data_IF_958783069594
#
_entry.id   IF_958783069594
#
_cell.length_a   1.000
_cell.length_b   1.000
_cell.length_c   1.000
_cell.angle_alpha   90.00
_cell.angle_beta   90.00
_cell.angle_gamma   90.00
#
_symmetry.space_group_name_H-M   'P 1'
#
loop_
_entity.id
_entity.type
_entity.pdbx_description
1 polymer ?
#
# COMPACT_ATOMS: atom_id res chain seq x y z
N UNK A 1 -8.11 -14.41 -32.03
CA UNK A 1 -9.49 -14.22 -31.42
C UNK A 1 -9.38 -13.54 -29.95
N UNK A 2 -8.14 -12.85 -29.97
CA UNK A 2 -7.78 -12.00 -28.48
C UNK A 2 -8.63 -10.67 -28.58
N UNK A 3 -8.43 -10.00 -29.97
CA UNK A 3 -8.69 -8.59 -29.90
C UNK A 3 -10.37 -8.50 -30.29
N UNK A 4 -11.18 -9.24 -30.10
CA UNK A 4 -12.55 -9.51 -30.31
C UNK A 4 -13.23 -9.23 -29.00
N UNK A 5 -12.96 -9.64 -27.76
CA UNK A 5 -13.24 -9.55 -26.61
C UNK A 5 -12.67 -8.27 -25.87
N UNK A 6 -11.16 -7.79 -25.81
CA UNK A 6 -11.12 -6.50 -25.62
C UNK A 6 -12.33 -5.52 -26.26
N UNK A 7 -12.92 -5.51 -27.28
CA UNK A 7 -14.09 -4.83 -27.74
C UNK A 7 -14.90 -4.89 -27.25
N UNK A 8 -15.92 -6.11 -27.19
CA UNK A 8 -17.09 -6.34 -26.25
C UNK A 8 -16.69 -5.56 -24.76
N UNK A 9 -15.69 -5.63 -24.12
CA UNK A 9 -15.74 -5.00 -23.02
C UNK A 9 -16.02 -3.69 -22.80
N UNK A 10 -15.35 -3.02 -24.12
CA UNK A 10 -14.93 -1.60 -24.05
C UNK A 10 -16.43 -1.10 -24.33
N UNK A 11 -17.51 -1.84 -24.98
CA UNK A 11 -18.92 -1.94 -25.02
C UNK A 11 -19.87 -1.70 -24.30
N UNK A 12 -19.79 -2.87 -23.37
CA UNK A 12 -20.55 -2.70 -22.16
C UNK A 12 -19.84 -1.40 -20.75
N UNK A 13 -18.86 -0.84 -21.14
CA UNK A 13 -18.27 0.86 -20.10
C UNK A 13 -18.31 1.37 -20.98
N UNK A 14 -19.56 1.81 -21.73
CA UNK A 14 -19.64 2.76 -22.51
C UNK A 14 -20.45 4.11 -21.80
N UNK A 15 -20.76 3.61 -20.75
CA UNK A 15 -21.72 4.72 -20.06
C UNK A 15 -21.18 4.60 -18.20
N UNK A 16 -20.11 3.89 -17.90
CA UNK A 16 -19.37 4.21 -16.50
C UNK A 16 -18.98 5.42 -15.76
N UNK A 17 -19.02 5.75 -15.06
CA UNK A 17 -18.44 7.25 -14.36
C UNK A 17 -16.70 6.81 -14.50
N UNK A 18 -15.75 7.68 -14.55
CA UNK A 18 -14.46 7.33 -14.31
C UNK A 18 -14.43 7.09 -12.67
N UNK A 19 -13.39 5.93 -12.42
CA UNK A 19 -13.37 5.98 -11.02
C UNK A 19 -12.07 6.90 -10.59
N UNK A 20 -12.38 7.60 -9.57
CA UNK A 20 -11.47 8.61 -9.23
C UNK A 20 -11.42 8.90 -7.54
N UNK A 21 -10.69 9.68 -6.78
CA UNK A 21 -11.28 9.33 -5.46
C UNK A 21 -12.64 9.85 -5.17
N UNK A 22 -13.33 11.29 -5.73
CA UNK A 22 -14.41 11.92 -5.99
C UNK A 22 -15.37 11.12 -5.76
N UNK A 23 -15.23 9.97 -6.87
CA UNK A 23 -16.40 9.07 -6.98
C UNK A 23 -16.52 8.00 -5.71
N UNK A 24 -15.29 7.35 -5.36
CA UNK A 24 -15.64 6.76 -4.25
C UNK A 24 -15.82 7.15 -3.44
N UNK A 25 -15.62 8.56 -2.85
CA UNK A 25 -15.99 9.20 -2.02
C UNK A 25 -18.33 9.38 -1.90
N UNK A 26 -17.84 9.65 -2.91
CA UNK A 26 -19.59 9.72 -3.10
C UNK A 26 -20.36 8.50 -3.05
N UNK A 27 -19.67 7.43 -3.44
CA UNK A 27 -20.16 5.87 -3.51
C UNK A 27 -20.04 5.62 -1.67
N UNK A 28 -19.14 5.87 -1.16
CA UNK A 28 -19.41 5.72 -0.24
C UNK A 28 -20.43 6.41 1.06
N UNK A 29 -20.60 7.60 0.72
CA UNK A 29 -21.34 8.56 1.21
C UNK A 29 -22.72 7.83 1.19
N UNK A 30 -23.47 7.38 -0.15
CA UNK A 30 -24.32 6.44 -0.37
C UNK A 30 -24.44 4.92 -0.19
N UNK A 31 -23.40 4.16 -0.10
CA UNK A 31 -23.78 3.18 -0.26
C UNK A 31 -23.42 2.58 1.28
N UNK A 32 -22.46 3.05 1.79
CA UNK A 32 -21.64 2.90 3.27
C UNK A 32 -20.83 2.10 3.05
N UNK A 33 -20.05 1.49 1.91
CA UNK A 33 -19.01 0.67 1.34
C UNK A 33 -18.19 1.03 0.45
N UNK A 34 -17.19 0.31 -0.52
CA UNK A 34 -16.44 0.45 -1.53
C UNK A 34 -17.08 -0.56 -2.43
N UNK A 35 -16.98 -0.13 -4.08
CA UNK A 35 -17.35 -1.14 -4.60
C UNK A 35 -16.43 -2.45 -4.25
N UNK A 36 -17.26 -3.10 -4.34
CA UNK A 36 -16.77 -4.56 -4.16
C UNK A 36 -16.70 -5.63 -4.65
N UNK A 37 -17.64 -5.77 -6.12
CA UNK A 37 -17.74 -6.39 -6.93
C UNK A 37 -16.74 -6.20 -8.27
N UNK A 38 -15.88 -6.77 -9.14
CA UNK A 38 -15.19 -6.52 -9.85
C UNK A 38 -15.32 -7.81 -10.91
N UNK A 39 -14.61 -7.00 -12.67
CA UNK A 39 -14.83 -8.15 -13.36
C UNK A 39 -13.54 -8.35 -13.86
N UNK A 40 -13.00 -8.93 -14.05
CA UNK A 40 -11.51 -9.63 -14.30
C UNK A 40 -11.14 -9.86 -15.84
N UNK A 41 -10.73 -8.90 -16.44
CA UNK A 41 -9.83 -9.42 -17.91
C UNK A 41 -9.43 -11.14 -17.77
N UNK A 42 -9.20 -11.19 -19.38
CA UNK A 42 -9.04 -12.60 -20.01
C UNK A 42 -7.32 -12.47 -19.33
N UNK A 43 -7.24 -13.92 -18.52
CA UNK A 43 -5.81 -14.04 -17.99
C UNK A 43 -5.34 -13.34 -16.96
N UNK A 44 -6.17 -12.52 -16.11
CA UNK A 44 -5.70 -11.08 -15.18
C UNK A 44 -4.89 -10.49 -15.24
N UNK A 45 -5.38 -10.04 -16.68
CA UNK A 45 -4.40 -8.46 -17.36
C UNK A 45 -5.03 -7.33 -16.65
N UNK A 46 -5.90 -7.53 -16.21
CA UNK A 46 -6.31 -6.13 -15.99
C UNK A 46 -7.85 -6.55 -15.27
N UNK A 47 -8.37 -5.51 -13.76
CA UNK A 47 -9.91 -5.93 -13.38
C UNK A 47 -10.82 -4.40 -13.17
N UNK A 48 -11.70 -4.14 -13.51
CA UNK A 48 -12.85 -2.99 -13.61
C UNK A 48 -13.70 -3.75 -12.73
N UNK A 49 -14.16 -2.26 -11.28
CA UNK A 49 -15.18 -2.31 -10.30
C UNK A 49 -16.63 -2.65 -11.58
N UNK A 50 -17.72 -3.21 -11.34
CA UNK A 50 -19.06 -2.87 -11.52
C UNK A 50 -19.03 -1.60 -11.80
N UNK A 51 -18.89 -0.84 -10.89
CA UNK A 51 -20.28 0.67 -10.46
C UNK A 51 -19.02 1.65 -11.19
N UNK A 52 -17.33 1.50 -11.74
CA UNK A 52 -16.91 2.52 -12.23
C UNK A 52 -16.05 1.85 -13.73
N UNK A 53 -15.34 3.46 -14.29
CA UNK A 53 -14.03 2.74 -14.77
C UNK A 53 -13.00 3.22 -14.84
N UNK A 54 -12.15 2.19 -14.52
CA UNK A 54 -10.13 2.31 -14.13
C UNK A 54 -10.05 3.13 -15.28
N UNK A 55 -9.71 4.31 -15.89
CA UNK A 55 -8.81 4.78 -16.85
C UNK A 55 -7.17 4.67 -16.33
N UNK A 56 -6.38 3.85 -17.40
CA UNK A 56 -5.13 4.30 -17.61
C UNK A 56 -4.42 5.29 -17.27
N UNK A 57 -3.39 5.43 -16.18
CA UNK A 57 -2.89 6.81 -16.13
C UNK A 57 -1.86 7.48 -16.81
N UNK A 58 -2.30 8.21 -17.23
CA UNK A 58 -1.13 9.58 -18.02
C UNK A 58 0.24 9.74 -16.65
N UNK A 59 1.23 8.83 -16.24
CA UNK A 59 2.36 9.04 -15.50
C UNK A 59 2.16 10.34 -14.96
N UNK A 60 3.43 10.68 -16.52
CA UNK A 60 4.19 11.65 -16.58
C UNK A 60 3.44 13.11 -16.18
N UNK A 61 2.46 13.42 -16.81
CA UNK A 61 1.21 14.46 -16.52
C UNK A 61 0.61 14.39 -15.36
N UNK A 62 0.58 13.59 -14.64
CA UNK A 62 0.05 12.83 -13.70
C UNK A 62 1.15 13.87 -12.64
N UNK A 63 2.12 13.36 -12.08
CA UNK A 63 2.92 13.55 -11.41
C UNK A 63 3.73 15.04 -11.79
N UNK A 64 3.01 15.79 -13.06
CA UNK A 64 3.45 17.22 -13.42
C UNK A 64 2.84 17.79 -12.66
N UNK A 65 1.37 17.83 -12.79
CA UNK A 65 -0.01 18.32 -12.02
C UNK A 65 -0.53 18.32 -11.04
N UNK A 66 -0.14 16.69 -10.33
CA UNK A 66 -0.26 16.26 -8.86
C UNK A 66 0.72 17.47 -8.10
N UNK A 67 1.88 17.90 -8.63
CA UNK A 67 3.23 17.91 -8.18
C UNK A 67 3.99 17.39 -6.83
N UNK A 68 3.73 16.21 -6.99
CA UNK A 68 4.22 14.96 -6.33
C UNK A 68 6.06 14.92 -6.12
N UNK A 69 6.71 14.95 -5.60
CA UNK A 69 8.16 15.11 -5.40
C UNK A 69 8.64 13.54 -4.77
N UNK A 70 8.07 13.04 -3.84
CA UNK A 70 8.33 11.83 -3.34
C UNK A 70 6.91 10.76 -3.30
N UNK A 71 6.96 9.32 -3.21
CA UNK A 71 5.95 8.24 -3.43
C UNK A 71 7.27 7.47 -2.22
N UNK A 72 5.62 7.22 -1.13
CA UNK A 72 6.43 6.32 -0.20
C UNK A 72 5.19 5.03 -0.19
N UNK A 73 6.26 4.00 -0.22
CA UNK A 73 4.96 2.41 0.02
C UNK A 73 5.30 1.69 0.78
N UNK A 74 4.19 1.22 1.83
CA UNK A 74 5.24 0.82 3.22
C UNK A 74 3.96 -0.40 3.28
N UNK A 75 4.52 -1.63 3.98
CA UNK A 75 4.32 -2.48 4.17
C UNK A 75 5.31 -4.06 4.72
N UNK A 76 4.26 -5.00 4.68
CA UNK A 76 5.59 -6.18 5.00
C UNK A 76 6.19 -6.62 3.72
N UNK A 77 6.23 -7.64 3.11
CA UNK A 77 6.81 -8.39 2.04
C UNK A 77 6.12 -7.77 0.98
N UNK A 78 4.79 -8.17 1.16
CA UNK A 78 3.94 -7.41 0.01
C UNK A 78 3.97 -6.48 -0.77
N UNK A 79 4.71 -4.92 0.58
CA UNK A 79 4.49 -3.67 0.33
C UNK A 79 5.68 -3.53 -1.04
N UNK A 80 7.13 -4.37 -0.60
CA UNK A 80 8.33 -4.51 -1.42
C UNK A 80 7.39 -4.87 -2.70
N UNK A 81 6.80 -5.79 -3.32
CA UNK A 81 6.37 -6.14 -4.53
C UNK A 81 5.49 -5.05 -4.61
N UNK A 82 4.58 -4.67 -4.45
CA UNK A 82 3.45 -3.13 -4.56
C UNK A 82 5.01 -2.05 -5.02
N UNK A 83 5.57 -1.74 -4.08
CA UNK A 83 6.95 -0.64 -4.47
C UNK A 83 7.76 -0.97 -5.87
N UNK A 84 7.94 -2.24 -6.28
CA UNK A 84 8.74 -2.26 -7.35
C UNK A 84 7.81 -2.82 -8.28
N UNK A 85 6.31 -2.36 -8.26
CA UNK A 85 5.75 -2.44 -9.46
C UNK A 85 5.38 -0.51 -9.82
N UNK A 86 5.52 -0.20 -8.38
CA UNK A 86 5.42 1.17 -8.66
C UNK A 86 6.81 1.33 -9.68
N UNK A 87 8.06 1.71 -9.07
CA UNK A 87 8.77 1.89 -9.74
C UNK A 87 9.49 1.07 -11.45
N UNK A 88 8.57 -0.05 -11.51
CA UNK A 88 8.15 -0.38 -12.83
C UNK A 88 7.55 0.17 -13.68
N UNK A 89 5.95 0.35 -12.99
CA UNK A 89 4.97 2.00 -13.94
C UNK A 89 5.58 3.26 -14.43
N UNK A 90 6.51 3.66 -13.49
CA UNK A 90 7.27 4.84 -14.10
C UNK A 90 8.09 4.74 -14.68
N UNK A 91 8.90 3.69 -15.09
CA UNK A 91 9.46 3.12 -15.52
C UNK A 91 9.27 2.92 -17.46
N UNK A 92 8.29 2.34 -17.12
CA UNK A 92 6.86 1.96 -18.36
C UNK A 92 6.68 3.43 -18.78
N UNK A 93 6.21 3.96 -18.09
CA UNK A 93 5.83 5.71 -18.67
C UNK A 93 7.20 6.66 -19.29
N UNK A 94 8.29 6.16 -19.18
CA UNK A 94 9.19 6.87 -19.79
C UNK A 94 10.65 7.69 -19.14
N UNK A 95 9.94 7.35 -17.72
CA UNK A 95 10.48 8.01 -16.45
C UNK A 95 12.16 7.09 -16.03
N UNK A 96 12.93 7.33 -16.23
CA UNK A 96 14.31 6.62 -15.64
C UNK A 96 14.79 6.98 -14.51
N UNK A 97 15.03 5.48 -13.62
CA UNK A 97 15.40 5.75 -12.34
C UNK A 97 16.19 4.82 -11.71
N UNK A 98 17.11 5.35 -11.01
CA UNK A 98 18.10 4.51 -10.24
C UNK A 98 17.74 4.32 -8.94
N UNK A 99 17.61 3.20 -8.33
CA UNK A 99 18.04 2.58 -6.79
C UNK A 99 19.12 3.13 -6.16
N UNK A 100 18.87 4.54 -5.30
CA UNK A 100 20.06 4.79 -4.35
C UNK A 100 20.80 4.11 -3.59
N UNK A 101 19.67 3.39 -2.92
CA UNK A 101 20.76 2.85 -1.08
C UNK A 101 19.56 1.62 -0.89
N UNK A 102 19.82 0.75 -0.47
CA UNK A 102 19.47 -0.28 0.71
C UNK A 102 19.75 -0.16 1.70
N UNK A 103 18.33 -0.64 2.33
CA UNK A 103 18.57 -0.98 4.12
C UNK A 103 19.12 -2.55 3.91
N UNK A 104 20.44 -2.33 4.73
CA UNK A 104 21.15 -3.65 5.58
C UNK A 104 21.06 -4.20 6.51
N UNK A 105 20.15 -5.19 6.73
CA UNK A 105 19.54 -5.48 8.13
C UNK A 105 20.45 -6.40 8.42
N UNK A 106 20.71 -6.46 10.24
CA UNK A 106 21.47 -7.16 10.58
C UNK A 106 20.80 -8.24 11.53
N UNK A 107 20.81 -9.59 11.53
CA UNK A 107 19.85 -10.02 12.44
C UNK A 107 18.12 -10.05 11.97
N UNK A 108 17.99 -9.84 11.32
CA UNK A 108 16.18 -9.83 10.81
C UNK A 108 16.56 -7.96 11.64
N UNK A 109 17.42 -7.19 12.01
CA UNK A 109 17.35 -6.07 13.09
C UNK A 109 16.97 -4.77 11.62
N UNK A 110 16.24 -3.80 11.81
CA UNK A 110 16.32 -2.82 10.85
C UNK A 110 17.46 -1.83 11.23
N UNK A 111 17.89 -0.99 10.04
CA UNK A 111 19.11 -0.45 9.95
C UNK A 111 18.93 0.92 10.41
N UNK A 112 19.33 1.21 11.33
CA UNK A 112 18.88 2.19 11.97
C UNK A 112 20.00 3.28 11.01
N UNK A 113 21.03 3.50 10.59
CA UNK A 113 21.45 4.38 9.64
C UNK A 113 21.27 4.38 8.47
N UNK A 114 20.23 3.60 7.76
CA UNK A 114 19.59 4.16 6.99
C UNK A 114 17.96 5.01 6.79
N UNK A 115 17.98 4.65 8.15
CA UNK A 115 16.73 5.58 8.67
C UNK A 115 17.07 7.12 9.39
N UNK A 116 18.05 6.99 9.68
CA UNK A 116 19.05 8.37 10.15
C UNK A 116 19.34 9.50 9.42
N UNK A 117 19.86 8.61 8.16
CA UNK A 117 20.21 9.45 7.26
C UNK A 117 21.10 10.69 7.60
N UNK A 118 22.21 10.38 8.60
CA UNK A 118 23.24 11.09 8.72
C UNK A 118 22.34 11.98 10.38
N UNK A 119 21.35 11.36 10.94
CA UNK A 119 20.65 12.29 12.09
C UNK A 119 21.40 11.98 13.40
N UNK A 120 22.54 12.11 13.84
CA UNK A 120 23.11 11.58 14.88
C UNK A 120 22.37 11.78 16.43
N UNK A 121 21.20 12.35 16.29
CA UNK A 121 20.16 12.58 17.48
C UNK A 121 19.24 11.42 17.50
N UNK A 122 18.59 10.86 15.83
CA UNK A 122 17.56 10.04 15.71
C UNK A 122 19.30 8.50 16.22
N UNK A 123 20.07 8.49 15.32
CA UNK A 123 21.23 7.13 16.24
C UNK A 123 21.06 7.22 17.30
N UNK A 124 21.59 8.09 17.71
CA UNK A 124 22.08 7.58 19.32
C UNK A 124 21.21 7.74 20.33
N UNK A 125 19.40 7.86 19.98
CA UNK A 125 18.37 7.44 21.05
C UNK A 125 17.62 6.59 20.86
N UNK A 126 17.89 5.78 19.58
CA UNK A 126 17.24 4.47 18.72
C UNK A 126 17.92 3.06 19.43
N UNK A 127 16.67 2.24 20.04
CA UNK A 127 17.17 0.72 20.00
C UNK A 127 16.50 0.28 19.12
N UNK A 128 17.19 -0.67 18.22
CA UNK A 128 16.26 -1.42 17.01
C UNK A 128 15.45 -2.43 18.04
N UNK A 129 14.29 -2.45 17.80
CA UNK A 129 13.57 -3.27 18.80
C UNK A 129 13.72 -4.64 18.17
N UNK A 130 13.11 -5.93 18.81
CA UNK A 130 12.79 -7.09 17.98
C UNK A 130 13.19 -7.37 17.20
N UNK A 131 14.00 -8.65 16.83
CA UNK A 131 14.54 -9.12 15.42
C UNK A 131 12.53 -9.15 14.05
N UNK A 132 12.81 -8.44 13.20
CA UNK A 132 11.79 -8.52 12.28
C UNK A 132 11.90 -9.83 11.29
N UNK A 133 11.19 -10.83 11.75
CA UNK A 133 11.37 -12.21 11.33
C UNK A 133 11.09 -12.27 9.54
N UNK A 134 11.15 -10.94 8.91
CA UNK A 134 11.03 -11.00 7.41
C UNK A 134 12.73 -10.64 6.80
N UNK A 135 13.09 -11.90 6.18
CA UNK A 135 14.28 -11.61 5.69
C UNK A 135 14.60 -10.81 4.19
N UNK A 136 13.56 -10.67 3.75
CA UNK A 136 13.29 -10.33 2.83
C UNK A 136 12.53 -8.70 2.27
N UNK A 137 12.12 -7.84 3.71
CA UNK A 137 11.71 -6.83 4.08
C UNK A 137 13.14 -5.86 4.22
N UNK A 138 13.39 -5.35 3.38
CA UNK A 138 14.99 -4.75 3.49
C UNK A 138 14.30 -3.34 2.28
N UNK A 139 14.17 -2.42 2.94
CA UNK A 139 13.65 -0.71 2.67
C UNK A 139 14.80 -0.82 1.60
N UNK A 140 14.00 0.73 0.37
CA UNK A 140 15.23 0.50 -0.51
C UNK A 140 14.37 2.09 -1.15
N UNK A 141 15.32 2.86 -1.26
CA UNK A 141 15.13 4.24 -2.06
C UNK A 141 15.32 4.53 -3.34
N UNK A 142 15.04 5.02 -4.10
CA UNK A 142 15.08 4.86 -5.79
C UNK A 142 15.02 6.39 -5.65
N UNK A 143 15.88 7.34 -6.89
CA UNK A 143 15.30 8.24 -7.77
C UNK A 143 14.99 8.04 -8.79
N UNK A 144 13.68 8.96 -9.89
CA UNK A 144 13.56 8.97 -11.41
C UNK A 144 13.59 10.45 -11.52
N UNK A 145 14.08 10.56 -12.64
CA UNK A 145 14.23 11.62 -13.61
C UNK A 145 13.24 11.97 -14.10
N UNK A 146 12.55 13.31 -13.91
CA UNK A 146 11.53 13.61 -14.49
C UNK A 146 11.75 14.57 -15.73
N UNK A 147 12.03 14.86 -17.32
CA UNK A 147 12.07 15.39 -18.21
C UNK A 147 11.22 16.30 -18.03
N UNK A 148 11.40 17.63 -17.89
CA UNK A 148 10.28 18.60 -18.00
C UNK A 148 10.46 19.12 -19.47
N UNK A 149 9.27 18.82 -19.63
CA UNK A 149 8.63 19.26 -21.42
C UNK A 149 9.33 20.66 -21.94
N UNK A 150 9.88 21.22 -21.16
CA UNK A 150 10.35 23.00 -21.67
C UNK A 150 11.85 23.10 -21.05
N UNK A 151 12.60 23.39 -22.27
CA UNK A 151 14.16 23.77 -22.01
C UNK A 151 14.85 24.62 -20.93
N UNK A 152 13.88 25.37 -20.33
CA UNK A 152 13.84 26.54 -19.12
C UNK A 152 13.51 25.73 -17.65
N UNK A 153 12.92 24.28 -18.00
CA UNK A 153 12.22 23.92 -16.65
C UNK A 153 13.88 23.39 -16.08
N UNK A 154 14.30 23.43 -14.85
CA UNK A 154 15.34 22.43 -14.19
C UNK A 154 14.61 21.07 -14.41
N UNK A 155 15.65 20.04 -14.01
CA UNK A 155 15.05 18.82 -14.43
C UNK A 155 14.49 18.16 -12.63
N UNK A 156 13.70 17.35 -13.02
CA UNK A 156 12.88 17.84 -11.83
C UNK A 156 13.37 15.87 -10.89
N UNK A 157 13.34 15.75 -9.80
CA UNK A 157 13.51 14.51 -9.31
C UNK A 157 12.33 14.16 -8.66
N UNK A 158 11.82 12.71 -8.90
CA UNK A 158 10.70 12.05 -8.04
C UNK A 158 11.76 10.65 -7.30
N UNK A 159 11.47 11.05 -5.96
CA UNK A 159 11.66 10.15 -5.06
C UNK A 159 10.72 8.96 -4.85
N UNK A 160 11.38 7.79 -4.86
CA UNK A 160 10.21 6.44 -4.59
C UNK A 160 10.93 5.82 -3.10
N UNK A 161 10.40 5.52 -2.34
CA UNK A 161 11.24 4.72 -1.04
C UNK A 161 10.25 3.81 -0.70
N UNK A 162 10.35 2.06 -0.75
CA UNK A 162 9.32 1.40 0.37
C UNK A 162 10.41 1.28 1.98
N UNK A 163 9.60 1.55 2.37
CA UNK A 163 9.57 1.50 4.29
C UNK A 163 9.20 0.40 4.66
N UNK A 164 9.73 -0.96 4.67
CA UNK A 164 9.38 -1.74 5.57
C UNK A 164 8.77 -1.68 6.64
N UNK A 165 7.25 -2.15 7.00
CA UNK A 165 6.76 -1.98 8.13
C UNK A 165 5.77 -3.15 8.88
N UNK A 166 6.55 -4.18 8.52
CA UNK A 166 6.12 -5.42 8.83
C UNK A 166 5.49 -5.61 10.33
N UNK A 167 5.44 -4.91 11.36
CA UNK A 167 4.38 -4.91 12.33
C UNK A 167 3.99 -3.65 12.85
N UNK A 168 3.21 -2.75 12.24
CA UNK A 168 2.65 -1.67 12.37
C UNK A 168 1.31 -2.26 11.87
N UNK A 169 0.19 -1.44 12.70
CA UNK A 169 0.53 -1.05 13.88
C UNK A 169 0.61 -1.58 15.03
N UNK A 170 1.03 -2.95 15.60
CA UNK A 170 0.82 -3.82 16.45
C UNK A 170 1.76 -3.71 17.21
N UNK A 171 2.79 -2.65 17.31
CA UNK A 171 3.65 -2.10 18.47
C UNK A 171 3.30 -1.23 19.44
N UNK A 172 2.31 -0.89 19.95
CA UNK A 172 2.20 -0.54 20.95
C UNK A 172 2.48 -0.85 22.58
N UNK A 173 3.68 -0.82 22.87
CA UNK A 173 4.54 -1.43 24.05
C UNK A 173 5.58 -1.00 24.85
N UNK A 174 6.06 0.13 25.13
CA UNK A 174 6.60 0.42 25.96
C UNK A 174 6.35 0.55 27.14
N UNK A 175 6.95 0.19 28.58
CA UNK A 175 6.82 0.62 29.77
C UNK A 175 6.98 1.96 29.95
N UNK A 176 6.29 2.53 31.00
CA UNK A 176 6.50 3.91 31.13
C UNK A 176 7.68 3.92 31.61
N UNK A 177 8.57 4.97 31.17
CA UNK A 177 9.92 5.25 32.02
C UNK A 177 10.87 4.34 31.10
N UNK A 178 10.79 3.97 30.26
CA UNK A 178 11.88 3.82 29.30
C UNK A 178 12.63 4.54 28.34
N UNK A 179 13.30 5.45 28.33
CA UNK A 179 14.10 6.13 27.59
C UNK A 179 14.52 5.47 25.71
N UNK A 180 14.13 4.30 25.99
CA UNK A 180 14.50 3.47 24.20
C UNK A 180 13.05 4.27 23.45
N UNK A 181 13.21 4.14 21.95
CA UNK A 181 12.34 4.25 21.16
C UNK A 181 12.08 2.85 20.15
N UNK A 182 11.08 2.66 20.47
CA UNK A 182 10.43 1.25 19.35
C UNK A 182 10.37 1.69 17.81
N UNK A 183 10.39 0.18 17.09
CA UNK A 183 10.56 0.70 15.59
C UNK A 183 9.04 1.46 15.00
N UNK A 184 8.05 1.21 15.31
CA UNK A 184 7.21 2.38 15.01
C UNK A 184 7.82 3.96 15.14
N UNK A 185 7.90 4.67 16.59
CA UNK A 185 8.64 5.48 16.67
C UNK A 185 9.82 6.04 15.63
N UNK A 186 10.48 4.75 15.22
CA UNK A 186 11.50 5.06 14.31
C UNK A 186 11.15 5.54 12.93
N UNK A 187 10.02 5.15 12.44
CA UNK A 187 9.51 5.02 11.49
C UNK A 187 8.50 6.34 11.25
N UNK A 188 8.19 7.01 12.52
CA UNK A 188 7.23 7.68 12.40
C UNK A 188 7.86 9.28 12.89
N UNK A 189 9.25 9.16 13.63
CA UNK A 189 9.88 10.27 13.58
C UNK A 189 10.98 10.54 12.65
N UNK A 190 11.45 9.48 11.80
CA UNK A 190 11.91 9.60 10.43
C UNK A 190 10.43 10.28 9.12
N UNK A 191 9.69 9.70 9.44
CA UNK A 191 8.46 10.40 8.61
C UNK A 191 8.27 12.02 8.88
N UNK A 192 8.25 12.50 9.96
CA UNK A 192 8.17 13.39 10.85
C UNK A 192 8.63 14.66 9.97
N UNK A 193 10.21 14.42 9.13
CA UNK A 193 10.67 15.28 8.59
C UNK A 193 10.44 14.80 6.95
N UNK A 194 10.24 13.78 6.30
CA UNK A 194 10.22 13.26 5.15
C UNK A 194 8.98 12.70 5.04
N UNK A 195 7.88 13.47 5.43
CA UNK A 195 6.72 12.67 4.98
C UNK A 195 6.13 12.82 3.71
N UNK A 196 6.07 11.67 2.80
CA UNK A 196 5.73 11.41 1.50
C UNK A 196 4.46 12.44 0.76
N UNK A 197 5.15 12.90 -0.43
CA UNK A 197 3.69 13.44 -1.17
C UNK A 197 2.29 12.63 -1.60
N UNK A 198 2.74 11.01 -1.45
CA UNK A 198 1.76 10.03 -2.27
C UNK A 198 2.74 8.82 -1.28
N UNK A 199 1.47 8.24 -0.48
CA UNK A 199 2.01 7.27 0.50
C UNK A 199 0.77 5.73 0.61
N UNK A 200 1.29 5.18 0.04
CA UNK A 200 0.44 4.07 -0.35
C UNK A 200 1.06 2.80 1.27
N UNK A 201 0.11 2.81 2.06
CA UNK A 201 -0.03 1.80 3.10
C UNK A 201 -0.71 0.57 2.98
N UNK A 202 -0.11 -0.84 2.88
CA UNK A 202 -0.74 -1.69 2.86
C UNK A 202 -1.51 -2.41 3.98
N UNK A 203 -1.94 -2.60 4.27
CA UNK A 203 -2.42 -2.73 5.64
C UNK A 203 -4.19 -3.65 5.81
N UNK A 204 -4.50 -4.22 6.28
CA UNK A 204 -3.71 -5.37 7.21
C UNK A 204 -2.84 -6.19 6.96
N UNK A 205 -1.03 -6.47 7.22
CA UNK A 205 -0.68 -7.10 6.53
C UNK A 205 -0.40 -8.05 7.57
N UNK A 206 -0.40 -9.60 6.44
CA UNK A 206 -0.51 -10.73 6.61
C UNK A 206 -0.03 -11.61 8.03
N UNK A 207 0.59 -10.62 9.03
CA UNK A 207 1.34 -10.62 10.48
C UNK A 207 0.36 -10.67 11.08
N UNK A 208 -0.26 -9.46 10.90
CA UNK A 208 -1.96 -8.95 11.84
C UNK A 208 -2.71 -9.81 12.25
N UNK A 209 -2.68 -10.63 10.81
CA UNK A 209 -3.93 -11.75 11.30
C UNK A 209 -3.85 -13.42 12.24
N UNK A 210 -2.47 -13.04 12.65
CA UNK A 210 -1.46 -14.25 13.49
C UNK A 210 -2.13 -13.65 14.88
N UNK A 211 -1.62 -12.33 15.25
CA UNK A 211 -1.29 -11.94 16.38
C UNK A 211 -2.06 -11.18 17.28
N UNK A 212 -3.47 -10.45 16.32
CA UNK A 212 -3.95 -9.30 17.00
C UNK A 212 -5.45 -9.72 16.94
N UNK A 213 -6.11 -9.72 18.30
CA UNK A 213 -7.65 -9.37 18.31
C UNK A 213 -7.96 -8.66 17.52
N UNK A 214 -9.60 -8.49 17.20
CA UNK A 214 -10.49 -7.80 16.76
C UNK A 214 -9.88 -6.12 17.54
N UNK A 215 -10.28 -6.39 18.69
CA UNK A 215 -9.89 -5.17 19.47
C UNK A 215 -8.87 -4.56 19.81
N UNK A 216 -7.89 -5.43 20.20
CA UNK A 216 -6.25 -4.85 19.67
C UNK A 216 -5.82 -4.35 18.42
N UNK A 217 -6.63 -4.90 17.47
CA UNK A 217 -6.18 -4.43 15.70
C UNK A 217 -6.95 -2.87 16.07
N UNK A 218 -8.18 -2.55 16.07
CA UNK A 218 -8.57 -1.26 16.29
C UNK A 218 -7.78 -0.53 17.16
N UNK A 219 -7.87 -0.58 18.54
CA UNK A 219 -6.92 0.38 19.19
C UNK A 219 -5.64 0.47 18.75
N UNK A 220 -4.95 -0.58 18.48
CA UNK A 220 -3.59 0.01 17.61
C UNK A 220 -4.20 0.82 16.47
N UNK A 221 -4.82 0.52 15.56
CA UNK A 221 -4.96 0.99 13.92
C UNK A 221 -5.41 2.66 14.55
N UNK A 222 -6.08 2.91 15.25
CA UNK A 222 -6.93 4.37 15.90
C UNK A 222 -5.46 5.01 16.18
N UNK A 223 -4.36 4.44 16.84
CA UNK A 223 -3.30 4.99 17.44
C UNK A 223 -2.89 5.41 16.10
N UNK A 224 -2.10 4.46 15.35
CA UNK A 224 -1.79 4.63 13.48
C UNK A 224 -2.07 5.65 13.02
N UNK A 225 -3.21 5.72 12.55
CA UNK A 225 -3.92 6.96 12.20
C UNK A 225 -3.81 8.42 13.00
N UNK A 226 -4.25 7.92 13.78
CA UNK A 226 -3.97 10.02 14.75
C UNK A 226 -2.26 9.95 14.64
N UNK A 227 -1.43 8.95 14.54
CA UNK A 227 -0.25 9.52 14.21
C UNK A 227 0.29 9.92 12.86
N UNK A 228 -0.77 8.96 11.88
CA UNK A 228 -0.61 9.67 10.43
C UNK A 228 -1.07 10.72 10.17
N UNK A 229 -2.18 11.24 10.64
CA UNK A 229 -3.35 12.78 10.81
C UNK A 229 -2.34 13.98 11.52
N UNK A 230 -1.53 13.56 12.45
CA UNK A 230 -0.35 14.24 13.09
C UNK A 230 0.53 14.70 11.98
N UNK A 231 1.37 13.77 11.74
CA UNK A 231 2.55 14.39 10.43
C UNK A 231 2.13 14.30 9.76
N UNK A 232 1.58 13.97 8.76
CA UNK A 232 1.52 14.34 7.70
C UNK A 232 1.02 15.70 7.19
N UNK A 233 2.10 16.18 5.79
CA UNK A 233 1.53 17.54 5.27
C UNK A 233 -0.15 17.99 4.85
N UNK A 234 -0.36 19.14 4.69
CA UNK A 234 -1.80 19.40 4.00
C UNK A 234 -2.01 18.83 2.51
N UNK A 235 -0.18 18.63 2.10
CA UNK A 235 -0.42 18.25 0.18
C UNK A 235 -0.08 16.85 0.19
N UNK A 236 0.06 16.20 1.52
CA UNK A 236 0.55 15.11 1.66
C UNK A 236 -1.20 13.62 1.33
N UNK A 237 -0.96 13.28 0.24
CA UNK A 237 -2.22 11.83 0.04
C UNK A 237 -1.65 10.80 0.87
N UNK A 238 -2.42 9.95 1.10
CA UNK A 238 -2.51 8.76 2.07
C UNK A 238 -3.38 7.64 1.70
N UNK A 239 -3.43 6.70 1.27
CA UNK A 239 -3.93 5.51 1.37
C UNK A 239 -3.61 4.59 1.95
N UNK A 240 -4.67 4.18 2.75
CA UNK A 240 -4.65 2.56 3.50
C UNK A 240 -5.43 1.53 2.64
N UNK A 241 -4.66 0.92 1.82
CA UNK A 241 -5.24 0.11 1.16
C UNK A 241 -5.57 -0.98 1.66
N UNK A 242 -6.57 -1.85 1.65
CA UNK A 242 -7.23 -3.61 2.36
C UNK A 242 -6.28 -4.26 1.99
N UNK A 243 -6.05 -5.17 2.78
CA UNK A 243 -5.24 -7.09 2.60
C UNK A 243 -5.95 -7.69 1.68
N UNK A 244 -5.42 -8.64 1.10
CA UNK A 244 -5.84 -9.61 -0.26
C UNK A 244 -5.73 -10.81 0.19
N UNK A 245 -6.65 -11.50 -0.22
CA UNK A 245 -7.22 -12.85 -0.17
C UNK A 245 -5.65 -13.61 0.07
N UNK A 246 -5.92 -14.76 0.60
CA UNK A 246 -5.30 -15.82 1.44
C UNK A 246 -5.84 -17.04 0.59
N UNK A 247 -4.49 -17.83 0.19
CA UNK A 247 -5.37 -19.44 -0.48
C UNK A 247 -4.43 -20.27 0.45
N UNK A 248 -5.59 -21.28 1.40
CA UNK A 248 -5.20 -22.89 1.46
C UNK A 248 -4.34 -23.73 0.58
N UNK A 249 -4.94 -23.96 -0.62
CA UNK A 249 -4.99 -24.77 -1.55
C UNK A 249 -3.70 -24.59 -2.26
N UNK A 250 -3.22 -23.28 -2.01
CA UNK A 250 -1.63 -22.90 -2.61
C UNK A 250 -0.63 -23.19 -1.80
N UNK A 251 -0.74 -23.42 -0.77
CA UNK A 251 0.02 -23.10 0.86
C UNK A 251 1.11 -24.43 0.11
N UNK A 252 2.30 -24.35 0.40
CA UNK A 252 3.38 -25.70 0.04
C UNK A 252 2.52 -26.62 1.30
N UNK A 253 2.81 -28.02 0.64
CA UNK A 253 2.50 -29.09 1.26
C UNK A 253 2.83 -29.59 2.73
N UNK A 254 2.04 -29.76 3.51
CA UNK A 254 2.59 -29.90 5.28
C UNK A 254 3.03 -28.75 5.94
N UNK A 255 2.45 -27.57 5.52
CA UNK A 255 2.46 -25.94 5.84
C UNK A 255 2.01 -26.06 7.17
N UNK A 256 2.61 -25.40 8.33
CA UNK A 256 1.77 -25.88 9.77
C UNK A 256 0.95 -24.04 9.38
N UNK A 257 0.68 -23.66 8.32
CA UNK A 257 -0.28 -22.56 8.36
C UNK A 257 -1.54 -23.08 7.36
N UNK A 258 -1.25 -24.24 6.84
CA UNK A 258 -2.40 -25.06 6.05
C UNK A 258 -3.95 -25.33 6.80
N UNK A 259 -4.78 -25.09 6.77
CA UNK A 259 -5.95 -24.36 7.33
C UNK A 259 -6.06 -24.04 8.79
N UNK A 260 -5.06 -23.45 9.40
CA UNK A 260 -4.92 -22.98 10.33
C UNK A 260 -5.89 -22.01 10.74
N UNK A 261 -6.40 -21.55 11.68
CA UNK A 261 -7.67 -20.75 12.18
C UNK A 261 -6.63 -19.70 12.98
N UNK A 262 -7.50 -18.87 12.57
CA UNK A 262 -6.90 -17.41 13.50
C UNK A 262 -7.78 -16.90 14.23
N UNK A 263 -8.42 -16.84 15.61
CA UNK A 263 -9.28 -16.52 16.04
C UNK A 263 -10.79 -17.15 15.26
N UNK A 264 -10.64 -18.03 15.20
CA UNK A 264 -11.40 -19.60 14.74
C UNK A 264 -11.84 -19.16 13.12
N UNK A 265 -11.23 -18.17 12.50
CA UNK A 265 -11.57 -18.08 11.12
C UNK A 265 -10.37 -18.54 10.23
N UNK A 266 -10.58 -18.91 8.63
CA UNK A 266 -9.45 -19.22 8.19
C UNK A 266 -8.67 -18.05 7.60
N UNK A 267 -7.35 -18.07 7.27
CA UNK A 267 -6.65 -16.41 6.82
C UNK A 267 -7.50 -15.41 5.72
N UNK A 268 -8.33 -15.53 4.94
CA UNK A 268 -9.29 -14.75 4.66
C UNK A 268 -10.40 -14.11 4.63
N UNK A 269 -10.97 -15.16 5.46
CA UNK A 269 -11.99 -14.72 6.36
C UNK A 269 -11.60 -13.66 7.82
N UNK A 270 -10.39 -14.24 8.30
CA UNK A 270 -9.48 -12.98 9.16
C UNK A 270 -9.53 -12.10 8.23
N UNK A 271 -8.87 -11.75 7.17
CA UNK A 271 -8.49 -10.70 6.87
C UNK A 271 -9.66 -9.64 6.61
N UNK A 272 -10.57 -10.39 5.96
CA UNK A 272 -11.93 -9.86 6.03
C UNK A 272 -12.71 -9.21 6.82
N UNK A 273 -12.55 -9.53 8.07
CA UNK A 273 -13.01 -9.33 9.20
C UNK A 273 -12.05 -7.35 9.52
N UNK A 274 -10.87 -7.96 9.22
CA UNK A 274 -10.19 -6.73 9.85
C UNK A 274 -9.96 -5.59 8.47
N UNK A 275 -10.16 -6.05 7.60
CA UNK A 275 -10.68 -4.91 6.81
C UNK A 275 -11.60 -4.40 6.54
N UNK A 276 -13.16 -4.75 7.19
CA UNK A 276 -14.07 -4.32 7.38
C UNK A 276 -13.91 -3.15 8.86
N UNK A 277 -13.15 -3.95 9.52
CA UNK A 277 -12.81 -2.90 11.04
C UNK A 277 -12.05 -1.63 10.48
N UNK A 278 -11.03 -1.69 9.16
CA UNK A 278 -10.43 -0.65 9.10
C UNK A 278 -10.98 0.40 8.29
N UNK A 279 -11.59 0.18 7.43
CA UNK A 279 -12.87 0.88 6.64
C UNK A 279 -13.57 1.37 7.70
N UNK A 280 -14.42 1.07 8.87
CA UNK A 280 -15.49 1.84 9.61
C UNK A 280 -14.68 2.77 10.29
N UNK A 281 -13.45 2.48 10.35
CA UNK A 281 -12.50 3.96 11.05
C UNK A 281 -12.29 4.39 10.41
N UNK A 282 -12.17 4.60 9.33
CA UNK A 282 -11.45 5.39 7.78
C UNK A 282 -12.47 6.15 7.24
N UNK A 283 -13.93 5.29 7.53
CA UNK A 283 -14.98 5.98 7.28
C UNK A 283 -15.18 7.59 6.89
N UNK A 284 -14.58 8.00 8.15
CA UNK A 284 -15.09 9.94 8.41
C UNK A 284 -14.02 10.46 7.79
N UNK A 285 -12.52 9.68 7.68
CA UNK A 285 -11.61 10.66 7.27
C UNK A 285 -11.60 10.50 5.72
N UNK A 286 -12.43 9.49 5.29
CA UNK A 286 -12.67 9.01 3.69
C UNK A 286 -13.73 10.29 3.14
N UNK A 287 -14.73 10.21 3.90
CA UNK A 287 -15.65 10.93 3.32
C UNK A 287 -15.57 12.64 3.76
N UNK A 288 -14.16 13.61 4.77
CA UNK A 288 -13.91 14.39 4.66
C UNK A 288 -13.14 15.16 3.32
N UNK A 289 -13.72 15.99 2.69
CA UNK A 289 -13.04 16.70 1.77
C UNK A 289 -11.52 17.35 1.73
N UNK A 290 -11.25 17.28 2.86
CA UNK A 290 -9.85 17.91 2.92
C UNK A 290 -8.80 16.99 3.99
N UNK A 291 -8.95 15.92 3.97
CA UNK A 291 -8.29 14.94 4.92
C UNK A 291 -7.58 14.22 4.30
N UNK A 292 -7.37 13.67 2.56
CA UNK A 292 -6.13 13.72 1.71
C UNK A 292 -6.37 12.28 2.70
N UNK A 293 -6.65 11.24 2.97
CA UNK A 293 -7.05 10.35 3.42
C UNK A 293 -7.76 9.14 2.59
N UNK A 294 -7.41 8.42 1.65
CA UNK A 294 -8.23 7.85 0.65
C UNK A 294 -8.40 6.00 1.34
N UNK A 295 -8.57 5.33 0.73
CA UNK A 295 -8.67 4.02 1.12
C UNK A 295 -9.38 3.34 -0.76
N UNK A 296 -9.00 2.03 -0.83
CA UNK A 296 -9.35 1.25 -2.14
C UNK A 296 -10.14 0.44 -1.89
N UNK A 297 -10.60 0.01 -2.79
CA UNK A 297 -11.80 -1.26 -2.88
C UNK A 297 -11.46 -2.57 -1.89
N UNK A 298 -12.37 -3.34 -1.45
CA UNK A 298 -11.85 -4.89 -0.52
C UNK A 298 -11.42 -5.54 -1.36
N UNK A 299 -9.52 -5.56 -0.61
CA UNK A 299 -9.18 -6.34 -1.92
C UNK A 299 -9.20 -8.18 -1.77
N UNK A 300 -9.71 -8.10 -0.76
CA UNK A 300 -10.05 -9.66 -0.50
C UNK A 300 -11.24 -10.14 -1.90
N UNK A 301 -11.86 -8.86 -2.09
CA UNK A 301 -13.46 -9.85 -2.97
C UNK A 301 -12.78 -9.46 -4.34
N UNK A 302 -11.17 -8.67 -4.64
CA UNK A 302 -10.89 -8.35 -5.96
C UNK A 302 -10.26 -9.36 -6.12
N UNK A 303 -9.27 -9.90 -5.00
CA UNK A 303 -8.32 -11.32 -5.31
C UNK A 303 -8.96 -12.50 -5.63
N UNK A 304 -10.02 -12.94 -4.74
CA UNK A 304 -10.46 -14.05 -4.52
C UNK A 304 -10.74 -15.16 -5.78
N UNK A 305 -10.89 -14.36 -6.66
CA UNK A 305 -10.57 -15.35 -8.09
C UNK A 305 -9.05 -15.85 -8.43
N UNK A 306 -8.30 -15.35 -7.87
CA UNK A 306 -6.29 -14.99 -8.32
C UNK A 306 -5.80 -16.66 -7.93
N UNK A 307 -6.28 -17.58 -7.55
CA UNK A 307 -5.92 -18.64 -6.86
C UNK A 307 -4.22 -19.15 -7.21
N UNK A 308 -4.63 -19.36 -8.83
CA UNK A 308 -3.73 -19.31 -9.58
C UNK A 308 -2.33 -18.32 -9.93
N UNK A 309 -2.53 -17.05 -8.71
CA UNK A 309 -1.76 -16.48 -9.14
C UNK A 309 -0.88 -16.43 -8.15
N UNK A 310 -1.67 -17.26 -7.02
CA UNK A 310 -0.94 -17.02 -5.95
C UNK A 310 0.72 -18.58 -6.29
N UNK A 311 2.14 -17.84 -5.31
CA UNK A 311 2.99 -18.35 -5.13
C UNK A 311 2.83 -19.20 -3.60
N UNK A 312 2.50 -19.24 -3.03
CA UNK A 312 2.72 -19.76 -1.50
C UNK A 312 1.50 -20.28 -0.86
N UNK A 313 0.30 -19.56 -1.16
CA UNK A 313 -0.77 -19.26 -0.01
C UNK A 313 -0.79 -17.94 0.25
N UNK A 314 0.17 -16.92 0.50
CA UNK A 314 -0.07 -15.68 1.29
C UNK A 314 0.44 -14.26 -0.24
N UNK A 315 1.63 -14.98 -1.03
CA UNK A 315 2.21 -14.15 -1.90
C UNK A 315 1.50 -14.15 -3.34
N UNK A 316 1.50 -13.17 -4.20
CA UNK A 316 1.20 -13.42 -5.39
C UNK A 316 2.46 -13.32 -6.23
N UNK A 317 2.11 -13.54 -7.64
CA UNK A 317 3.22 -13.77 -8.42
C UNK A 317 3.33 -12.00 -9.19
N UNK A 318 4.19 -11.15 -9.51
CA UNK A 318 4.57 -10.05 -9.92
C UNK A 318 3.41 -9.22 -10.74
N UNK A 319 2.79 -10.34 -11.38
CA UNK A 319 1.74 -10.02 -12.22
C UNK A 319 0.53 -8.90 -11.83
N UNK A 320 0.18 -9.66 -10.37
CA UNK A 320 -0.80 -8.88 -9.67
C UNK A 320 -0.78 -7.69 -9.34
N UNK A 321 0.65 -7.55 -8.68
CA UNK A 321 1.08 -6.23 -7.83
C UNK A 321 1.38 -5.23 -9.16
N UNK A 322 1.26 -5.69 -10.30
CA UNK A 322 1.67 -4.56 -11.29
C UNK A 322 0.22 -4.26 -11.75
N UNK A 323 -0.53 -5.08 -12.11
CA UNK A 323 -2.29 -4.89 -12.03
C UNK A 323 -3.01 -3.61 -10.87
N UNK A 324 -2.20 -4.08 -9.67
CA UNK A 324 -3.24 -3.63 -9.13
C UNK A 324 -2.78 -1.86 -9.06
N UNK A 325 -1.03 -1.83 -8.99
CA UNK A 325 -0.74 -0.49 -9.09
C UNK A 325 -1.43 0.30 -10.19
N UNK A 326 -1.23 -0.21 -11.41
CA UNK A 326 -1.82 0.35 -12.70
C UNK A 326 -2.86 1.01 -11.96
N UNK A 327 -3.95 -0.03 -11.44
CA UNK A 327 -5.10 0.61 -11.08
C UNK A 327 -5.12 1.53 -10.01
N UNK A 328 -4.31 1.66 -9.00
CA UNK A 328 -4.58 2.55 -7.98
C UNK A 328 -3.82 4.34 -8.70
N UNK A 329 -2.46 4.13 -9.44
CA UNK A 329 -2.06 5.33 -10.52
C UNK A 329 -3.41 5.44 -11.20
N UNK A 330 -4.18 4.80 -11.87
CA UNK A 330 -5.26 4.72 -12.59
C UNK A 330 -5.87 6.19 -11.76
N UNK A 331 -6.57 5.36 -10.49
CA UNK A 331 -7.80 6.38 -10.05
C UNK A 331 -7.17 7.75 -9.24
N UNK A 332 -5.85 7.40 -8.88
CA UNK A 332 -5.17 8.72 -8.29
C UNK A 332 -4.63 9.84 -8.89
N UNK A 333 -4.73 9.52 -10.74
CA UNK A 333 -4.60 10.39 -11.65
C UNK A 333 -5.74 11.14 -12.26
N UNK A 334 -7.26 10.71 -12.02
CA UNK A 334 -8.22 11.47 -12.17
C UNK A 334 -8.80 12.47 -11.46
N UNK A 335 -7.96 12.93 -10.37
CA UNK A 335 -8.30 13.56 -9.18
C UNK A 335 -7.99 15.35 -10.07
#
# INVERSE_FOLDING_TARGET
>A
MSVVRSFLLHKLHQNKPICSNQFFQKHIEQNGSYPSTVEWADNFTSFQPLACEIVPADIPNCLQKSRIRSIGVMGASQGRHYAVSVLAKIREAGIPCVTLEYEHRINSKPDLKYFARGNKTLLNNVVAGDSQNCRNCNSFRSECQLQGQLPFRRQRTLQIEYISTTKLPAQQGMARGSNKMNYEKIIFDYLENHFPDLNLFFIPMNHIKQSDSTAKFQSQFKHFLSKIKKRKTRRSEVYLIPGTAEFESARPPKSIYTNKRYFGHLASDRIRVLNKNMFSMLQKDILEPNSKIHSFLDLVDVTSALETLSRDGVHFQQKWYDVFIEAVLGVHCQN
#
